data_IF_172190003249
#
_entry.id   IF_172190003249
#
_cell.length_a   1.000
_cell.length_b   1.000
_cell.length_c   1.000
_cell.angle_alpha   90.00
_cell.angle_beta   90.00
_cell.angle_gamma   90.00
#
_symmetry.space_group_name_H-M   'P 1'
#
loop_
_entity.id
_entity.type
_entity.pdbx_description
1 polymer ?
#
# COMPACT_ATOMS: atom_id res chain seq x y z
N UNK A 1 -1.57 -9.35 -2.67
CA UNK A 1 -1.34 -9.75 -1.82
C UNK A 1 -2.18 -10.67 -0.90
N UNK A 2 -1.97 -11.81 -0.86
CA UNK A 2 -3.16 -12.75 0.18
C UNK A 2 -2.83 -14.05 0.93
N UNK A 3 -3.20 -14.21 1.98
CA UNK A 3 -2.50 -14.95 3.26
C UNK A 3 -1.25 -15.52 3.64
N UNK A 4 -0.57 -14.20 3.84
CA UNK A 4 1.02 -14.02 3.48
C UNK A 4 1.13 -13.43 5.11
N UNK A 5 0.68 -14.06 6.23
CA UNK A 5 0.97 -13.84 7.57
C UNK A 5 2.16 -13.52 8.40
N UNK A 6 3.07 -13.82 7.72
CA UNK A 6 4.56 -13.61 8.21
C UNK A 6 5.36 -12.77 7.46
N UNK A 7 4.77 -12.26 6.24
CA UNK A 7 5.16 -11.06 4.96
C UNK A 7 5.27 -9.78 6.00
N UNK A 8 6.92 -9.33 6.51
CA UNK A 8 7.25 -8.13 6.89
C UNK A 8 7.26 -7.04 5.90
N UNK A 9 8.02 -7.20 4.72
CA UNK A 9 8.17 -5.75 4.08
C UNK A 9 8.16 -7.09 2.49
N UNK A 10 7.80 -5.75 1.46
CA UNK A 10 7.62 -6.30 0.48
C UNK A 10 9.54 -5.93 -0.64
N UNK A 11 9.79 -4.71 0.17
CA UNK A 11 11.30 -4.11 -0.55
C UNK A 11 11.62 -3.09 0.63
N UNK A 12 12.91 -2.63 0.50
CA UNK A 12 13.80 -1.85 1.49
C UNK A 12 13.36 -0.52 0.80
N UNK A 13 13.09 -0.12 0.04
CA UNK A 13 12.87 0.84 -0.26
C UNK A 13 11.95 1.28 -1.52
N UNK A 14 10.79 2.79 -1.52
CA UNK A 14 10.03 2.94 -2.78
C UNK A 14 9.95 2.39 -3.60
N UNK A 15 9.08 2.13 -5.06
CA UNK A 15 10.09 2.10 -6.59
C UNK A 15 8.42 2.65 -6.77
N UNK A 16 8.99 2.65 -8.04
CA UNK A 16 7.98 4.40 -8.43
C UNK A 16 6.60 4.00 -9.61
N UNK A 17 6.20 2.87 -9.63
CA UNK A 17 5.79 1.62 -10.18
C UNK A 17 4.35 2.71 -11.28
N UNK A 18 5.22 3.20 -12.25
CA UNK A 18 4.11 4.28 -12.98
C UNK A 18 2.79 3.61 -13.64
N UNK A 19 3.41 2.57 -13.98
CA UNK A 19 1.49 1.67 -14.38
C UNK A 19 0.73 0.96 -13.44
N UNK A 20 1.36 1.21 -12.38
CA UNK A 20 0.27 0.12 -11.27
C UNK A 20 -1.01 0.61 -11.04
N UNK A 21 -2.12 0.03 -10.88
CA UNK A 21 -3.32 0.96 -10.74
C UNK A 21 -4.31 0.38 -9.27
N UNK A 22 -3.73 -1.42 -9.25
CA UNK A 22 -4.60 -1.87 -7.74
C UNK A 22 -2.79 -2.50 -6.99
N UNK A 23 -3.65 -2.05 -5.96
CA UNK A 23 -2.24 -3.25 -5.07
C UNK A 23 -3.96 -3.76 -3.89
N UNK A 24 -3.88 -4.84 -4.44
CA UNK A 24 -4.98 -5.96 -2.92
C UNK A 24 -3.88 -6.69 -2.08
N UNK A 25 -4.56 -6.12 -0.29
CA UNK A 25 -3.63 -6.56 0.79
C UNK A 25 -5.16 -7.41 1.06
N UNK A 26 -4.60 -9.20 1.37
CA UNK A 26 -5.47 -9.63 2.61
C UNK A 26 -4.63 -10.49 3.31
N UNK A 27 -5.17 -10.73 4.47
CA UNK A 27 -4.13 -11.91 5.42
C UNK A 27 -2.74 -11.45 5.67
N UNK A 28 -2.40 -10.10 5.51
CA UNK A 28 -1.00 -9.73 5.44
C UNK A 28 -0.75 -8.97 6.44
N UNK A 29 -0.87 -9.65 8.04
CA UNK A 29 -1.28 -8.51 9.35
C UNK A 29 0.30 -8.20 9.76
N UNK A 30 1.32 -8.97 9.31
CA UNK A 30 2.88 -8.41 9.83
C UNK A 30 3.44 -7.66 8.74
N UNK A 31 2.41 -7.32 7.29
CA UNK A 31 3.11 -6.40 6.60
C UNK A 31 3.54 -5.01 6.93
N UNK A 32 4.59 -4.34 7.15
CA UNK A 32 4.57 -2.52 7.75
C UNK A 32 5.05 -1.96 7.26
N UNK A 33 6.21 -2.76 5.67
CA UNK A 33 6.04 -1.67 4.89
C UNK A 33 6.01 -1.94 3.36
N UNK A 34 5.27 -0.76 2.40
CA UNK A 34 4.88 -1.03 1.29
C UNK A 34 6.23 -0.71 0.44
N UNK A 35 7.01 -0.87 -0.63
CA UNK A 35 7.73 -0.14 -2.11
C UNK A 35 6.69 0.80 -2.64
N UNK A 36 6.16 1.73 -2.12
CA UNK A 36 4.72 2.40 -2.37
C UNK A 36 5.63 4.23 -1.48
N UNK A 37 5.43 4.86 -2.80
CA UNK A 37 5.43 6.25 -1.77
C UNK A 37 4.63 7.43 -2.47
N UNK A 38 4.16 8.58 -2.73
CA UNK A 38 2.69 9.28 -2.82
C UNK A 38 3.37 9.66 -4.26
N UNK A 39 4.31 9.24 -5.33
CA UNK A 39 4.65 9.56 -6.58
C UNK A 39 3.70 7.88 -7.50
N UNK A 40 3.93 6.47 -6.74
CA UNK A 40 4.06 5.17 -6.88
C UNK A 40 2.07 5.37 -7.90
N UNK A 41 2.40 4.76 -8.86
CA UNK A 41 1.20 4.92 -9.44
C UNK A 41 -0.08 5.85 -10.07
N UNK A 42 0.67 7.21 -10.00
CA UNK A 42 0.47 8.27 -10.69
C UNK A 42 0.38 8.40 -11.81
N UNK A 43 0.44 7.49 -13.14
CA UNK A 43 0.33 7.71 -14.23
C UNK A 43 -0.70 7.13 -15.20
N UNK A 44 -2.00 7.39 -14.45
CA UNK A 44 -2.87 7.45 -15.06
C UNK A 44 -4.28 7.99 -14.99
N UNK A 45 -5.19 7.78 -15.10
CA UNK A 45 -6.52 8.45 -15.04
C UNK A 45 -7.16 8.61 -13.61
N UNK A 46 -6.72 7.23 -13.16
CA UNK A 46 -7.95 6.76 -11.76
C UNK A 46 -6.49 6.85 -10.51
N UNK A 47 -5.09 7.01 -10.67
CA UNK A 47 -4.25 6.84 -9.92
C UNK A 47 -4.02 5.39 -9.26
N UNK A 48 -2.81 5.02 -8.20
CA UNK A 48 -3.34 3.91 -7.44
C UNK A 48 -4.87 4.00 -6.91
N UNK A 49 -5.02 2.35 -6.91
CA UNK A 49 -5.87 1.72 -5.93
C UNK A 49 -5.65 1.32 -4.59
N UNK A 50 -5.46 1.17 -3.69
CA UNK A 50 -5.83 0.66 -2.61
C UNK A 50 -7.04 -0.33 -2.03
N UNK A 51 -6.56 -1.90 -2.31
CA UNK A 51 -8.02 -2.68 -1.26
C UNK A 51 -7.24 -3.69 -0.35
N UNK A 52 -8.03 -3.30 1.10
CA UNK A 52 -7.28 -4.43 1.78
C UNK A 52 -9.15 -4.66 2.76
N UNK A 53 -9.29 -5.69 3.55
CA UNK A 53 -9.61 -5.82 4.49
C UNK A 53 -9.59 -5.95 6.03
N UNK A 54 -8.64 -6.15 6.31
CA UNK A 54 -7.81 -5.81 7.92
C UNK A 54 -7.87 -4.33 7.96
N UNK A 55 -9.03 -3.82 9.12
CA UNK A 55 -8.27 -1.96 9.16
C UNK A 55 -6.90 -2.14 10.03
N UNK A 56 -7.18 -3.13 11.06
CA UNK A 56 -5.83 -3.37 11.53
C UNK A 56 -4.15 -3.02 10.70
N UNK A 57 -4.72 -3.66 9.53
CA UNK A 57 -2.73 -3.84 8.86
C UNK A 57 -2.78 -2.60 8.27
N UNK A 58 -3.69 -1.24 7.66
CA UNK A 58 -3.71 -0.32 7.45
C UNK A 58 -3.08 0.71 8.88
N UNK A 59 -3.81 0.44 9.49
CA UNK A 59 -3.62 1.67 11.30
C UNK A 59 -1.66 0.92 11.42
N UNK A 60 -1.30 -0.32 11.02
CA UNK A 60 0.44 -0.52 11.94
C UNK A 60 1.35 -0.21 10.39
N UNK A 61 0.82 -0.23 9.51
CA UNK A 61 1.65 0.24 8.43
C UNK A 61 2.54 1.33 8.82
N UNK A 62 4.04 1.26 8.34
CA UNK A 62 5.25 2.08 8.82
C UNK A 62 5.46 2.50 7.44
N UNK A 63 4.74 4.33 7.42
CA UNK A 63 5.05 5.37 6.30
C UNK A 63 6.06 5.66 6.54
N UNK A 64 7.04 6.43 5.09
CA UNK A 64 8.07 7.14 5.10
C UNK A 64 7.43 8.28 5.61
N UNK A 65 6.74 9.14 4.95
CA UNK A 65 6.74 10.31 5.31
C UNK A 65 5.14 10.30 5.54
N UNK A 66 4.51 11.65 6.35
CA UNK A 66 2.77 12.07 6.27
C UNK A 66 2.34 12.28 4.93
N UNK A 67 3.26 12.89 3.83
CA UNK A 67 2.54 13.02 2.72
C UNK A 67 2.14 11.47 1.87
N UNK A 68 2.76 10.17 2.13
CA UNK A 68 2.76 9.05 1.35
C UNK A 68 1.51 8.49 2.21
N UNK A 69 1.61 8.68 3.52
CA UNK A 69 0.69 7.43 4.47
C UNK A 69 -0.73 8.66 3.86
N UNK A 70 -0.74 10.05 4.03
CA UNK A 70 -2.06 10.82 3.18
C UNK A 70 -2.76 10.50 2.16
N UNK A 71 -1.64 10.19 1.22
CA UNK A 71 -2.37 10.12 -0.09
C UNK A 71 -2.47 8.70 -0.47
N UNK A 72 -2.19 7.52 0.51
CA UNK A 72 -2.50 6.24 0.23
C UNK A 72 -3.57 5.76 1.29
N UNK A 73 -4.48 6.68 2.22
CA UNK A 73 -5.19 6.76 3.03
C UNK A 73 -6.48 7.17 2.07
N UNK A 74 -6.31 8.36 1.29
CA UNK A 74 -6.96 8.90 0.33
C UNK A 74 -7.54 7.97 -0.87
N UNK A 75 -6.22 6.96 -1.24
CA UNK A 75 -6.61 6.32 -2.31
C UNK A 75 -7.12 4.43 -1.85
N UNK A 76 -6.93 4.67 -0.85
CA UNK A 76 -7.68 3.43 -0.16
C UNK A 76 -8.60 2.80 -0.24
N UNK A 77 -9.24 1.91 -0.12
CA UNK A 77 -10.98 1.20 0.05
C UNK A 77 -10.73 0.08 0.69
N UNK A 78 -11.39 0.22 1.88
CA UNK A 78 -11.76 -1.36 2.69
C UNK A 78 -13.06 -2.11 2.22
N UNK A 79 -12.39 -3.48 1.56
CA UNK A 79 -13.74 -4.63 1.03
C UNK A 79 -14.01 -5.82 1.57
#
# INVERSE_FOLDING_TARGET
>A
LVDLPELKNIYWSHLPFPCLKRFDVFGCSKLKKLPLDSQSGRHGENGLIIRYKEKEWIENVEWEDEATKNWFLHSSSQV
#
